data_IF_815730511393
#
_entry.id   IF_815730511393
#
_cell.length_a   1.000
_cell.length_b   1.000
_cell.length_c   1.000
_cell.angle_alpha   90.00
_cell.angle_beta   90.00
_cell.angle_gamma   90.00
#
_symmetry.space_group_name_H-M   'P 1'
#
loop_
_entity.id
_entity.type
_entity.pdbx_description
1 polymer ?
#
# COMPACT_ATOMS: atom_id res chain seq x y z
N UNK A 1 15.79 29.79 -5.23
CA UNK A 1 16.53 28.88 -6.30
C UNK A 1 17.65 27.98 -5.55
N UNK A 2 18.39 28.72 -5.12
CA UNK A 2 19.30 27.76 -4.19
C UNK A 2 18.97 27.13 -2.94
N UNK A 3 18.35 27.35 -2.27
CA UNK A 3 17.76 26.36 -1.06
C UNK A 3 17.18 25.01 -1.93
N UNK A 4 16.36 25.07 -2.48
CA UNK A 4 16.37 23.36 -3.66
C UNK A 4 17.60 22.60 -3.78
N UNK A 5 18.38 23.61 -4.22
CA UNK A 5 19.92 22.94 -4.80
C UNK A 5 20.89 22.28 -3.58
N UNK A 6 21.17 22.91 -2.43
CA UNK A 6 21.56 22.59 -1.01
C UNK A 6 20.35 21.56 -0.04
N UNK A 7 19.57 21.65 -0.53
CA UNK A 7 18.48 20.45 0.09
C UNK A 7 18.71 19.29 -0.33
N UNK A 8 19.07 19.10 -2.05
CA UNK A 8 19.47 18.08 -2.76
C UNK A 8 20.31 17.46 -2.62
N UNK A 9 21.52 18.29 -2.89
CA UNK A 9 23.37 18.02 -2.55
C UNK A 9 23.28 17.56 -1.49
N UNK A 10 23.07 18.05 -0.03
CA UNK A 10 23.21 17.65 0.92
C UNK A 10 21.90 16.59 1.62
N UNK A 11 22.05 15.37 0.84
CA UNK A 11 20.91 14.47 1.36
C UNK A 11 19.76 14.58 1.16
N UNK A 12 18.86 15.59 1.14
CA UNK A 12 17.48 15.77 1.44
C UNK A 12 17.90 16.57 2.96
N UNK A 13 18.98 17.23 3.49
CA UNK A 13 19.13 17.83 4.58
C UNK A 13 17.94 18.53 5.35
N UNK A 14 17.60 18.53 6.74
CA UNK A 14 16.05 18.91 7.07
C UNK A 14 16.40 20.43 7.32
N UNK A 15 15.39 20.86 8.02
CA UNK A 15 15.56 22.39 7.66
C UNK A 15 16.78 22.66 8.58
N UNK A 16 17.27 22.77 9.58
CA UNK A 16 18.19 23.50 10.87
C UNK A 16 20.03 22.85 9.68
N UNK A 17 19.98 21.88 9.61
CA UNK A 17 21.09 21.31 8.67
C UNK A 17 21.61 22.04 7.16
N UNK A 18 20.28 22.25 6.43
CA UNK A 18 20.47 23.28 5.01
C UNK A 18 20.73 24.53 5.71
N UNK A 19 20.47 25.11 6.64
CA UNK A 19 19.71 26.47 7.35
C UNK A 19 21.75 26.75 7.70
N UNK A 20 22.43 25.53 8.23
CA UNK A 20 23.84 26.34 8.92
C UNK A 20 24.42 26.07 7.70
N UNK A 21 24.40 25.21 6.90
CA UNK A 21 25.26 24.70 5.39
C UNK A 21 24.95 26.61 4.51
N UNK A 22 24.31 26.68 4.68
CA UNK A 22 23.83 28.04 3.21
C UNK A 22 24.50 28.81 4.52
N UNK A 23 24.53 29.15 5.50
CA UNK A 23 24.44 30.11 6.06
C UNK A 23 26.47 30.48 5.63
N UNK A 24 27.05 29.26 5.95
CA UNK A 24 28.47 29.12 5.72
C UNK A 24 28.77 30.23 4.56
N UNK A 25 27.64 30.00 3.61
CA UNK A 25 28.48 30.79 2.10
C UNK A 25 27.44 31.80 1.67
N UNK A 26 26.01 32.30 2.46
CA UNK A 26 25.47 32.99 2.23
C UNK A 26 24.76 33.91 3.45
N UNK A 27 24.05 35.11 3.42
CA UNK A 27 23.24 35.81 3.86
C UNK A 27 21.75 35.98 3.61
N UNK A 28 21.36 35.04 3.78
CA UNK A 28 20.19 35.59 2.81
C UNK A 28 19.18 35.88 3.77
N UNK A 29 18.23 36.58 3.74
CA UNK A 29 17.57 37.12 4.82
C UNK A 29 15.63 36.55 4.68
N UNK A 30 15.19 35.96 6.07
CA UNK A 30 14.55 35.07 6.08
C UNK A 30 14.85 33.75 5.35
N UNK A 31 16.42 33.15 5.48
CA UNK A 31 16.62 31.59 4.59
C UNK A 31 15.99 30.60 5.47
N UNK A 32 15.58 31.24 6.77
CA UNK A 32 14.96 29.25 7.08
C UNK A 32 13.45 29.61 7.10
N UNK A 33 12.68 30.27 6.60
CA UNK A 33 11.36 30.35 6.02
C UNK A 33 11.59 29.34 4.64
N UNK A 34 12.17 30.06 4.00
CA UNK A 34 12.25 29.67 2.63
C UNK A 34 12.54 28.47 2.38
N UNK A 35 13.83 27.64 3.27
CA UNK A 35 14.50 26.37 3.95
C UNK A 35 13.31 25.34 4.02
N UNK A 36 12.10 25.95 5.14
CA UNK A 36 11.40 25.22 5.30
C UNK A 36 9.92 25.22 4.12
N UNK A 37 9.65 25.77 3.59
CA UNK A 37 9.13 25.46 2.31
C UNK A 37 9.23 24.75 1.46
N UNK A 38 10.57 25.03 1.37
CA UNK A 38 11.30 23.66 0.22
C UNK A 38 11.57 22.41 0.51
N UNK A 39 11.46 22.29 1.71
CA UNK A 39 11.29 20.65 2.64
C UNK A 39 10.33 20.49 2.25
N UNK A 40 8.90 21.08 2.75
CA UNK A 40 8.03 20.68 2.76
C UNK A 40 7.63 20.43 1.34
N UNK A 41 8.11 20.89 0.28
CA UNK A 41 7.77 21.02 -0.99
C UNK A 41 7.96 19.59 -1.35
N UNK A 42 9.22 19.01 -1.46
CA UNK A 42 10.25 17.87 -1.41
C UNK A 42 9.50 16.54 -1.31
N UNK A 43 9.15 16.38 -2.82
CA UNK A 43 8.23 14.66 -2.35
C UNK A 43 9.10 13.61 -1.69
N UNK A 44 10.26 13.84 -2.01
CA UNK A 44 11.10 12.37 -1.30
C UNK A 44 10.96 12.99 0.17
N UNK A 45 11.59 13.94 0.78
CA UNK A 45 10.78 14.01 2.30
C UNK A 45 9.23 13.79 3.11
N UNK A 46 8.12 14.39 1.99
CA UNK A 46 6.94 13.83 2.35
C UNK A 46 6.73 12.85 2.45
N UNK A 47 7.80 11.50 1.37
CA UNK A 47 7.19 9.83 1.21
C UNK A 47 7.95 9.89 2.74
N UNK A 48 9.45 10.09 3.07
CA UNK A 48 10.23 9.13 4.25
C UNK A 48 9.42 10.16 5.68
N UNK A 49 8.74 11.13 5.68
CA UNK A 49 8.00 11.85 6.50
C UNK A 49 6.53 11.47 7.15
N UNK A 50 5.86 11.00 5.83
CA UNK A 50 4.29 9.97 5.10
C UNK A 50 4.60 9.93 6.74
N UNK A 51 3.47 9.73 7.73
CA UNK A 51 2.43 8.43 8.72
C UNK A 51 2.17 7.76 8.17
N UNK A 52 1.35 6.64 9.04
CA UNK A 52 1.06 5.22 8.02
C UNK A 52 -0.51 5.95 8.13
N UNK A 53 -0.97 6.03 6.73
CA UNK A 53 -2.39 6.29 6.66
C UNK A 53 -3.26 5.95 7.75
N UNK A 54 -4.11 6.99 8.44
CA UNK A 54 -4.88 6.13 9.19
C UNK A 54 -6.06 5.42 8.65
N UNK A 55 -6.32 3.88 9.22
CA UNK A 55 -7.06 3.24 8.21
C UNK A 55 -8.66 3.52 8.64
N UNK A 56 -9.12 4.66 8.28
CA UNK A 56 -10.69 5.08 8.61
C UNK A 56 -11.54 3.79 8.12
N UNK A 57 -11.70 2.98 9.26
CA UNK A 57 -12.83 2.08 9.56
C UNK A 57 -13.90 2.51 9.44
N UNK A 58 -15.01 2.33 7.99
CA UNK A 58 -15.98 2.18 7.77
C UNK A 58 -17.09 0.88 8.61
N UNK A 59 -18.22 1.63 8.84
CA UNK A 59 -19.17 0.57 9.28
C UNK A 59 -19.49 -0.52 8.54
N UNK A 60 -19.34 -1.90 8.94
CA UNK A 60 -19.55 -2.87 8.00
C UNK A 60 -21.14 -2.75 7.59
N UNK A 61 -20.83 -3.11 6.27
CA UNK A 61 -22.24 -3.35 5.74
C UNK A 61 -23.21 -4.49 6.22
N UNK A 62 -24.47 -4.73 6.23
CA UNK A 62 -25.70 -5.15 6.67
C UNK A 62 -25.96 -6.59 6.53
N UNK A 63 -25.40 -6.64 5.48
CA UNK A 63 -25.11 -8.16 4.64
C UNK A 63 -24.04 -8.42 5.72
N UNK A 64 -23.09 -8.48 6.54
CA UNK A 64 -21.91 -8.80 7.44
C UNK A 64 -22.41 -8.85 8.93
N UNK A 65 -23.16 -7.89 9.15
CA UNK A 65 -23.58 -7.68 10.74
C UNK A 65 -24.88 -8.89 11.02
N UNK A 66 -26.20 -8.76 10.21
CA UNK A 66 -26.65 -9.22 10.67
C UNK A 66 -26.91 -10.51 10.31
N UNK A 67 -27.75 -11.15 12.19
CA UNK A 67 -27.91 -12.64 12.16
C UNK A 67 -28.83 -13.05 10.94
N UNK A 68 -28.63 -14.27 10.62
CA UNK A 68 -30.06 -15.29 9.74
C UNK A 68 -30.05 -16.68 9.52
N UNK A 69 -30.44 -17.19 8.68
CA UNK A 69 -30.52 -18.74 8.36
C UNK A 69 -28.71 -19.09 7.34
N UNK A 70 -28.31 -20.23 7.79
CA UNK A 70 -26.99 -20.48 6.78
C UNK A 70 -27.33 -20.54 6.16
N UNK A 71 -26.41 -19.73 5.12
CA UNK A 71 -26.14 -19.44 3.46
C UNK A 71 -27.02 -18.73 2.99
N UNK A 72 -28.16 -17.99 3.62
CA UNK A 72 -28.72 -16.39 3.57
C UNK A 72 -28.39 -15.44 3.11
N UNK A 73 -26.84 -15.36 3.57
CA UNK A 73 -25.82 -14.28 3.05
C UNK A 73 -24.44 -15.00 2.61
N UNK A 74 -23.94 -15.04 1.55
CA UNK A 74 -22.56 -15.68 1.16
C UNK A 74 -22.00 -14.72 0.15
N UNK A 75 -20.50 -14.77 -0.38
CA UNK A 75 -19.55 -14.37 -1.08
C UNK A 75 -18.58 -15.90 -1.62
N UNK A 76 -18.81 -15.03 -2.99
CA UNK A 76 -17.96 -16.00 -3.69
C UNK A 76 -16.39 -15.05 -3.98
N UNK A 77 -15.46 -16.07 -3.31
CA UNK A 77 -14.22 -15.37 -4.35
C UNK A 77 -13.31 -16.62 -5.23
N UNK A 78 -12.18 -16.20 -5.79
CA UNK A 78 -11.83 -16.52 -7.24
C UNK A 78 -10.25 -16.42 -6.25
N UNK A 79 -9.40 -17.33 -6.61
CA UNK A 79 -8.14 -17.32 -6.18
C UNK A 79 -7.43 -18.09 -7.23
N UNK A 80 -6.34 -17.63 -7.89
CA UNK A 80 -5.58 -18.02 -9.27
C UNK A 80 -5.83 -17.09 -10.73
N UNK A 81 -4.72 -17.13 -11.27
CA UNK A 81 -4.30 -18.97 -11.39
C UNK A 81 -3.31 -19.10 -10.98
N UNK A 82 -3.70 -20.43 -10.45
CA UNK A 82 -2.34 -21.45 -10.11
C UNK A 82 -1.64 -22.39 -10.97
N UNK A 83 -0.72 -22.85 -11.43
CA UNK A 83 0.04 -23.46 -12.15
C UNK A 83 0.02 -24.93 -11.57
N UNK A 84 -0.74 -26.13 -12.12
CA UNK A 84 -0.26 -27.28 -11.74
C UNK A 84 0.11 -28.32 -12.66
N UNK A 85 0.81 -28.86 -12.13
CA UNK A 85 1.24 -29.82 -12.95
C UNK A 85 0.17 -31.89 -12.75
N UNK A 86 -0.35 -31.82 -13.73
CA UNK A 86 -1.39 -33.37 -13.49
C UNK A 86 -0.03 -34.12 -13.53
N UNK A 87 1.05 -34.37 -13.83
CA UNK A 87 2.35 -35.28 -13.91
C UNK A 87 3.41 -35.13 -13.31
N UNK A 88 4.37 -35.86 -12.92
CA UNK A 88 5.43 -35.81 -13.06
C UNK A 88 6.46 -36.22 -14.51
N UNK A 89 6.73 -35.33 -14.95
CA UNK A 89 8.06 -35.59 -16.26
C UNK A 89 8.25 -34.26 -16.69
N UNK A 90 9.37 -35.04 -17.51
CA UNK A 90 9.76 -33.61 -18.68
C UNK A 90 8.47 -33.33 -19.97
N UNK A 91 8.32 -32.25 -20.08
CA UNK A 91 7.59 -31.54 -20.85
C UNK A 91 5.91 -31.55 -20.46
N UNK A 92 5.86 -31.85 -19.39
CA UNK A 92 4.85 -31.60 -18.95
C UNK A 92 3.98 -30.47 -18.89
N UNK A 93 2.39 -30.22 -19.63
CA UNK A 93 1.85 -29.05 -19.65
C UNK A 93 1.08 -28.19 -18.58
N UNK A 94 1.34 -27.74 -18.32
CA UNK A 94 0.88 -26.86 -16.75
C UNK A 94 -0.39 -26.55 -16.56
N UNK A 95 -1.26 -27.06 -15.78
CA UNK A 95 -2.78 -26.77 -15.89
C UNK A 95 -3.09 -25.19 -15.39
N UNK A 96 -3.42 -24.40 -15.49
CA UNK A 96 -4.31 -22.97 -14.80
C UNK A 96 -5.48 -23.87 -14.28
N UNK A 97 -5.13 -23.90 -12.58
CA UNK A 97 -6.64 -24.28 -12.37
C UNK A 97 -7.02 -22.84 -10.96
N UNK A 98 -7.92 -22.46 -11.00
CA UNK A 98 -8.76 -21.34 -10.15
C UNK A 98 -9.61 -22.24 -9.47
N UNK A 99 -9.38 -21.34 -7.72
CA UNK A 99 -10.01 -22.05 -6.64
C UNK A 99 -11.22 -21.12 -6.67
N UNK A 100 -12.51 -21.54 -6.69
CA UNK A 100 -13.68 -21.36 -5.69
C UNK A 100 -13.71 -21.05 -4.31
N UNK A 101 -13.74 -20.02 -3.49
CA UNK A 101 -13.92 -19.78 -1.86
C UNK A 101 -15.46 -19.74 -2.02
N UNK A 102 -15.88 -20.57 -1.70
CA UNK A 102 -17.53 -19.80 -1.16
C UNK A 102 -17.82 -19.53 0.69
N UNK A 103 -17.57 -18.77 0.80
CA UNK A 103 -17.91 -17.81 2.45
C UNK A 103 -19.68 -17.76 2.74
N UNK A 104 -19.62 -18.25 4.23
CA UNK A 104 -21.09 -17.97 4.46
C UNK A 104 -20.81 -16.70 5.02
N UNK A 105 -21.50 -15.08 5.13
CA UNK A 105 -20.97 -14.41 6.34
C UNK A 105 -21.55 -14.57 7.74
N UNK A 106 -22.88 -14.87 7.69
CA UNK A 106 -23.56 -15.59 9.06
C UNK A 106 -22.63 -16.77 9.73
N UNK A 107 -22.32 -17.58 9.18
CA UNK A 107 -21.69 -18.70 10.10
C UNK A 107 -20.25 -18.28 9.77
N UNK A 108 -19.71 -17.80 9.50
CA UNK A 108 -18.22 -17.52 8.87
C UNK A 108 -17.39 -19.09 8.15
N UNK A 109 -18.39 -20.07 7.61
CA UNK A 109 -17.91 -21.45 7.23
C UNK A 109 -17.65 -21.20 5.66
N UNK A 110 -16.72 -20.99 5.56
CA UNK A 110 -16.02 -21.63 3.93
C UNK A 110 -16.12 -23.06 3.52
N UNK A 111 -16.24 -23.49 2.03
CA UNK A 111 -16.61 -24.13 1.52
C UNK A 111 -15.53 -24.00 0.04
N UNK A 112 -15.11 -25.14 -0.16
CA UNK A 112 -13.56 -24.94 -1.30
C UNK A 112 -14.57 -25.70 -2.92
N UNK A 113 -14.58 -25.56 -3.74
CA UNK A 113 -14.84 -25.88 -4.84
C UNK A 113 -13.89 -25.64 -5.97
N UNK A 114 -13.07 -26.87 -6.53
CA UNK A 114 -12.08 -27.00 -7.51
C UNK A 114 -13.09 -26.99 -8.96
N UNK A 115 -12.72 -25.78 -9.59
CA UNK A 115 -13.06 -25.69 -10.95
C UNK A 115 -11.54 -25.97 -11.96
N UNK A 116 -11.58 -27.13 -12.55
CA UNK A 116 -10.56 -27.43 -13.69
C UNK A 116 -11.23 -27.21 -14.74
N UNK A 117 -10.48 -26.08 -15.40
CA UNK A 117 -10.92 -25.86 -17.12
C UNK A 117 -9.63 -26.51 -18.07
#
# INVERSE_FOLDING_TARGET
>A
MHVKLYHLDYLNAGVQAAHYSMRQVYWIVEARSSIRKAVRNCVVCARFLSECSKQIMVDLPSSRVRPGRAFLKSGTDYCGPFLVNHRCGRAVRSLKIYVCIFVCFITKRYTLSSSVT
#
